data_IF_495148403621
#
_entry.id   IF_495148403621
#
_cell.length_a   1.000
_cell.length_b   1.000
_cell.length_c   1.000
_cell.angle_alpha   90.00
_cell.angle_beta   90.00
_cell.angle_gamma   90.00
#
_symmetry.space_group_name_H-M   'P 1'
#
loop_
_entity.id
_entity.type
_entity.pdbx_description
1 polymer ?
#
# COMPACT_ATOMS: atom_id res chain seq x y z
N UNK A 1 1.58 -3.67 35.74
CA UNK A 1 1.45 -3.62 34.57
C UNK A 1 0.42 -3.83 34.20
N UNK A 2 -0.39 -2.59 33.43
CA UNK A 2 -1.39 -2.90 32.85
C UNK A 2 -1.77 -4.08 31.83
N UNK A 3 -2.44 -4.72 31.64
CA UNK A 3 -2.55 -5.94 30.13
C UNK A 3 -3.23 -4.72 29.19
N UNK A 4 -2.88 -5.37 28.16
CA UNK A 4 -3.40 -5.47 27.02
C UNK A 4 -4.41 -6.41 26.22
N UNK A 5 -5.69 -5.41 26.10
CA UNK A 5 -6.72 -6.42 25.98
C UNK A 5 -7.33 -6.51 24.51
N UNK A 6 -7.84 -7.35 23.94
CA UNK A 6 -7.86 -7.66 23.28
C UNK A 6 -9.17 -7.26 22.43
N UNK A 7 -9.76 -5.90 21.71
CA UNK A 7 -10.80 -5.54 21.43
C UNK A 7 -11.73 -6.11 19.75
N UNK A 8 -12.77 -5.90 19.99
CA UNK A 8 -13.84 -6.29 18.70
C UNK A 8 -13.21 -5.09 17.33
N UNK A 9 -13.93 -3.88 17.77
CA UNK A 9 -13.50 -2.56 17.23
C UNK A 9 -12.08 -2.43 16.98
N UNK A 10 -12.09 -1.64 15.79
CA UNK A 10 -10.92 -0.12 15.52
C UNK A 10 -11.42 0.99 16.37
N UNK A 11 -10.46 1.20 17.08
CA UNK A 11 -10.23 2.72 17.87
C UNK A 11 -9.98 3.88 17.05
N UNK A 12 -11.08 4.03 16.47
CA UNK A 12 -11.07 5.34 15.01
C UNK A 12 -10.55 6.55 15.96
N UNK A 13 -11.46 7.11 17.09
CA UNK A 13 -10.01 8.12 17.04
C UNK A 13 -8.98 8.29 17.81
N UNK A 14 -8.32 7.00 18.02
CA UNK A 14 -6.98 6.58 18.50
C UNK A 14 -6.24 6.60 16.60
N UNK A 15 -6.66 5.78 16.16
CA UNK A 15 -6.14 5.55 14.35
C UNK A 15 -5.91 6.94 14.01
N UNK A 16 -7.25 7.25 13.41
CA UNK A 16 -7.48 9.17 13.23
C UNK A 16 -6.13 10.12 13.60
N UNK A 17 -5.57 10.54 14.94
CA UNK A 17 -4.97 10.43 15.28
C UNK A 17 -3.11 9.63 14.98
N UNK A 18 -3.28 8.72 15.34
CA UNK A 18 -1.79 7.97 14.39
C UNK A 18 -1.45 8.46 13.07
N UNK A 19 -2.74 8.22 12.24
CA UNK A 19 -2.95 8.51 10.70
C UNK A 19 -2.25 10.02 10.83
N UNK A 20 -3.12 11.18 11.35
CA UNK A 20 -2.50 12.28 11.36
C UNK A 20 -0.99 12.36 12.04
N UNK A 21 -0.98 11.58 12.44
CA UNK A 21 0.81 11.81 12.99
C UNK A 21 2.02 11.13 12.13
N UNK A 22 1.74 10.74 11.16
CA UNK A 22 2.23 10.46 9.86
C UNK A 22 2.51 11.47 9.06
N UNK A 23 3.65 11.39 8.23
CA UNK A 23 4.42 12.74 7.07
C UNK A 23 3.53 12.31 5.99
N UNK A 24 3.12 10.81 5.67
CA UNK A 24 3.03 10.10 4.57
C UNK A 24 1.50 9.19 4.71
N UNK A 25 0.97 9.50 3.48
CA UNK A 25 -0.09 8.42 3.31
C UNK A 25 0.29 7.53 3.54
N UNK A 26 -0.44 6.06 4.20
CA UNK A 26 -0.11 4.74 4.25
C UNK A 26 -1.04 4.13 2.84
N UNK A 27 -0.45 2.80 2.00
CA UNK A 27 -1.06 2.71 1.00
C UNK A 27 -2.42 1.63 1.11
N UNK A 28 -2.98 1.58 0.16
CA UNK A 28 -3.96 0.39 0.62
C UNK A 28 -3.85 -1.14 0.69
N UNK A 29 -2.58 -1.49 0.38
CA UNK A 29 -2.52 -2.94 0.94
C UNK A 29 -2.31 -2.92 2.39
N UNK A 30 -1.67 -2.00 3.16
CA UNK A 30 -2.01 -1.73 4.74
C UNK A 30 -3.25 -1.61 5.15
N UNK A 31 -3.51 -1.13 4.52
CA UNK A 31 -5.53 -0.16 5.05
C UNK A 31 -6.03 -1.60 4.81
N UNK A 32 -5.86 -2.84 4.01
CA UNK A 32 -6.46 -4.26 3.94
C UNK A 32 -6.42 -5.08 5.29
N UNK A 33 -4.36 -4.67 5.42
CA UNK A 33 -4.58 -5.85 6.57
C UNK A 33 -4.83 -5.26 8.22
N UNK A 34 -5.11 -4.19 7.89
CA UNK A 34 -5.56 -3.38 9.28
C UNK A 34 -7.30 -3.24 9.41
N UNK A 35 -7.67 -3.57 8.43
CA UNK A 35 -8.92 -3.79 8.19
C UNK A 35 -9.87 -5.06 8.94
N UNK A 36 -8.79 -5.91 8.63
CA UNK A 36 -8.74 -7.64 8.59
C UNK A 36 -7.82 -7.96 9.81
N UNK A 37 -7.73 -7.47 10.12
CA UNK A 37 -6.87 -7.51 11.80
C UNK A 37 -7.09 -7.57 12.92
N UNK A 38 -6.39 -8.27 13.48
CA UNK A 38 -6.98 -8.77 14.99
C UNK A 38 -6.12 -7.22 16.21
N UNK A 39 -6.84 -6.60 16.59
CA UNK A 39 -7.12 -5.50 17.20
C UNK A 39 -6.64 -5.47 18.83
N UNK A 40 -5.89 -4.73 19.14
CA UNK A 40 -5.33 -4.97 20.67
C UNK A 40 -5.53 -3.34 21.45
N UNK A 41 -5.86 -2.61 22.42
CA UNK A 41 -5.62 -1.85 23.12
C UNK A 41 -4.67 -1.77 24.28
N UNK A 42 -4.24 -0.94 24.60
CA UNK A 42 -3.41 -0.98 25.93
C UNK A 42 -3.75 0.15 26.67
N UNK A 43 -4.14 0.58 28.22
CA UNK A 43 -4.42 1.05 29.22
C UNK A 43 -4.17 2.71 29.36
N UNK A 44 -2.90 2.97 28.73
CA UNK A 44 -2.20 3.83 28.39
C UNK A 44 -2.49 4.90 27.71
N UNK A 45 -3.22 4.31 26.84
CA UNK A 45 -4.05 5.14 25.38
C UNK A 45 -2.83 4.64 24.65
N UNK A 46 -3.76 4.10 23.21
CA UNK A 46 -2.52 3.23 22.25
C UNK A 46 -3.41 1.88 21.78
N UNK A 47 -2.86 1.58 20.98
CA UNK A 47 -3.44 0.36 20.23
C UNK A 47 -2.30 -0.49 19.48
N UNK A 48 -2.67 -1.98 19.07
CA UNK A 48 -1.22 -2.55 18.19
C UNK A 48 -2.52 -3.17 17.10
N UNK A 49 -2.35 -3.84 16.04
CA UNK A 49 -2.88 -4.65 15.19
C UNK A 49 -2.24 -5.66 14.66
N UNK A 50 -2.66 -6.78 14.47
CA UNK A 50 -2.30 -8.02 13.95
C UNK A 50 -2.68 -8.71 12.84
N UNK A 51 -2.08 -8.95 11.96
CA UNK A 51 -2.31 -10.15 10.72
C UNK A 51 -1.93 -11.44 10.71
N UNK A 52 -2.39 -12.29 11.38
CA UNK A 52 -1.69 -13.63 11.83
C UNK A 52 -0.53 -13.17 12.72
N UNK A 53 0.96 -13.25 12.07
CA UNK A 53 1.89 -12.98 13.38
C UNK A 53 2.74 -12.15 13.19
N UNK A 54 1.99 -11.54 12.42
CA UNK A 54 2.46 -9.82 12.08
C UNK A 54 1.81 -8.55 12.59
N UNK A 55 2.77 -8.25 13.42
CA UNK A 55 1.86 -6.76 14.10
C UNK A 55 2.07 -5.74 12.51
N UNK A 56 1.25 -4.79 11.93
CA UNK A 56 1.08 -4.25 10.79
C UNK A 56 0.79 -2.88 11.24
N UNK A 57 0.03 -2.44 12.42
CA UNK A 57 0.06 -1.24 12.60
C UNK A 57 0.23 -1.09 14.74
N UNK A 58 0.97 0.34 15.16
CA UNK A 58 1.50 0.08 16.65
C UNK A 58 0.73 1.84 16.50
N UNK A 59 0.25 2.12 17.55
CA UNK A 59 0.34 4.03 18.22
C UNK A 59 -0.04 3.50 19.30
N UNK A 60 1.04 4.41 20.03
CA UNK A 60 0.82 4.65 21.79
C UNK A 60 1.17 6.08 21.61
N UNK A 61 0.25 6.75 22.86
CA UNK A 61 -0.32 8.12 22.75
C UNK A 61 1.55 9.01 23.22
N UNK A 62 1.99 8.06 23.96
CA UNK A 62 3.46 8.15 25.34
C UNK A 62 4.33 7.44 23.96
N UNK A 63 4.71 8.22 22.92
CA UNK A 63 5.44 7.78 21.82
C UNK A 63 7.38 8.01 22.28
N UNK A 64 7.81 8.23 23.59
CA UNK A 64 8.66 8.31 24.15
C UNK A 64 9.19 6.69 24.88
N UNK A 65 8.18 6.13 25.68
CA UNK A 65 8.05 4.55 25.74
C UNK A 65 7.44 3.59 24.88
N UNK A 66 7.31 4.07 23.27
CA UNK A 66 6.65 2.84 22.65
C UNK A 66 7.34 1.59 22.68
N UNK A 67 9.05 1.49 22.63
CA UNK A 67 9.32 0.33 22.91
C UNK A 67 9.74 -0.57 24.17
N UNK A 68 8.94 0.05 25.50
CA UNK A 68 8.26 -0.51 26.61
C UNK A 68 7.09 -1.03 26.21
N UNK A 69 6.32 -0.41 25.90
CA UNK A 69 4.62 -0.96 25.11
C UNK A 69 4.90 -2.11 24.11
N UNK A 70 6.20 -2.00 23.25
CA UNK A 70 6.27 -2.98 22.23
C UNK A 70 7.09 -4.43 23.28
N UNK A 71 7.66 -4.36 24.05
CA UNK A 71 8.66 -5.04 24.74
C UNK A 71 7.42 -5.86 25.67
N UNK A 72 6.50 -5.22 26.38
CA UNK A 72 5.51 -6.01 27.04
C UNK A 72 4.05 -6.40 25.96
N UNK A 73 4.42 -5.83 24.59
CA UNK A 73 3.12 -6.52 23.84
C UNK A 73 3.64 -7.82 23.75
N UNK A 74 4.60 -8.26 23.10
CA UNK A 74 5.58 -9.34 22.60
C UNK A 74 5.32 -10.20 24.04
N UNK A 75 5.38 -10.01 25.20
CA UNK A 75 5.23 -11.36 26.24
C UNK A 75 3.89 -11.14 26.24
N UNK A 76 2.74 -10.74 26.25
CA UNK A 76 1.39 -11.36 25.91
C UNK A 76 0.85 -11.74 25.03
N UNK A 77 1.38 -11.24 23.71
CA UNK A 77 0.82 -11.92 22.63
C UNK A 77 1.79 -12.13 21.74
N UNK A 78 2.84 -13.30 21.69
CA UNK A 78 3.65 -13.26 20.93
C UNK A 78 3.83 -12.92 19.50
N UNK A 79 4.50 -12.24 18.80
CA UNK A 79 4.79 -12.46 17.59
C UNK A 79 6.55 -12.52 16.89
N UNK A 80 6.67 -12.01 15.80
CA UNK A 80 7.74 -12.95 15.03
C UNK A 80 8.34 -11.21 14.32
N UNK A 81 7.11 -10.70 13.62
CA UNK A 81 7.65 -9.94 12.60
C UNK A 81 7.02 -8.55 12.80
N UNK A 82 6.95 -7.16 12.19
CA UNK A 82 6.67 -6.02 12.33
C UNK A 82 6.63 -5.79 10.80
N UNK A 83 5.77 -5.30 10.02
CA UNK A 83 5.84 -4.71 8.34
C UNK A 83 5.68 -3.24 9.54
N UNK A 84 6.74 -2.48 8.89
CA UNK A 84 5.91 -0.89 8.71
C UNK A 84 6.32 -0.09 7.72
N UNK A 85 6.51 1.07 8.05
CA UNK A 85 6.79 2.50 6.91
C UNK A 85 8.19 2.77 7.50
N UNK A 86 8.86 3.37 6.83
CA UNK A 86 10.12 4.06 6.81
C UNK A 86 9.85 5.21 7.35
N UNK A 87 8.90 5.74 7.16
CA UNK A 87 8.27 7.15 8.13
C UNK A 87 7.54 7.01 9.03
N UNK A 88 7.41 5.66 9.36
CA UNK A 88 6.92 5.45 10.86
C UNK A 88 7.93 5.54 11.94
N UNK A 89 8.46 6.57 12.32
CA UNK A 89 9.34 7.06 13.45
C UNK A 89 8.97 6.44 14.60
N UNK A 90 8.07 6.59 15.03
CA UNK A 90 7.85 5.83 16.42
C UNK A 90 8.23 4.39 16.55
N UNK A 91 7.60 3.82 15.97
CA UNK A 91 7.53 1.81 15.43
C UNK A 91 9.20 2.18 14.80
N UNK A 92 9.62 2.28 13.99
CA UNK A 92 11.40 2.24 13.81
C UNK A 92 12.01 2.29 14.77
N UNK A 93 12.47 3.82 15.72
CA UNK A 93 12.89 4.10 16.65
C UNK A 93 12.98 2.95 17.72
N UNK A 94 11.78 2.72 17.96
CA UNK A 94 11.36 1.84 19.16
C UNK A 94 11.91 0.33 19.26
N UNK A 95 11.91 -0.24 17.89
CA UNK A 95 12.32 -1.40 17.54
C UNK A 95 13.94 -1.45 17.76
N UNK A 96 14.57 -0.17 16.84
CA UNK A 96 16.00 -0.26 17.09
C UNK A 96 16.83 -0.08 18.55
N UNK A 97 15.96 0.58 19.27
CA UNK A 97 15.92 0.47 21.03
C UNK A 97 16.22 -0.74 21.34
N UNK A 98 14.98 -1.93 21.13
CA UNK A 98 15.41 -3.01 21.43
C UNK A 98 15.69 -4.35 20.55
N UNK A 99 16.82 -3.61 19.93
CA UNK A 99 17.66 -4.48 18.90
C UNK A 99 17.37 -5.29 17.57
N UNK A 100 15.84 -4.97 17.75
CA UNK A 100 15.53 -5.80 16.22
C UNK A 100 15.79 -5.08 14.99
N UNK A 101 15.88 -6.40 13.81
CA UNK A 101 16.66 -6.35 12.79
C UNK A 101 15.73 -5.94 11.88
N UNK A 102 15.70 -4.71 11.23
CA UNK A 102 14.94 -3.94 9.83
C UNK A 102 15.90 -4.69 8.58
N UNK A 103 14.49 -4.77 7.51
CA UNK A 103 15.16 -5.30 6.11
C UNK A 103 14.01 -4.55 5.46
N UNK A 104 14.24 -3.51 4.40
CA UNK A 104 14.01 -3.27 3.68
C UNK A 104 12.77 -3.94 2.68
N UNK A 105 11.46 -4.21 2.04
CA UNK A 105 11.24 -5.15 1.64
C UNK A 105 10.93 -4.21 0.29
N UNK A 106 10.24 -3.11 -0.05
CA UNK A 106 9.39 -2.09 -0.49
C UNK A 106 9.64 -0.83 -1.11
N UNK A 107 9.83 -0.52 -2.26
CA UNK A 107 9.50 1.20 -2.43
C UNK A 107 8.08 1.78 -2.41
N UNK A 108 8.29 3.00 -1.44
CA UNK A 108 7.19 3.85 -1.73
C UNK A 108 7.15 4.87 -2.11
N UNK A 109 6.28 5.31 -3.08
CA UNK A 109 6.36 6.39 -3.78
C UNK A 109 5.16 7.44 -3.40
N UNK A 110 5.55 8.17 -2.76
CA UNK A 110 4.86 9.35 -2.52
C UNK A 110 4.60 11.03 -2.77
N UNK A 111 5.13 10.76 -3.92
CA UNK A 111 5.80 11.97 -4.51
C UNK A 111 6.29 11.51 -6.10
N UNK A 112 5.14 12.54 -7.37
CA UNK A 112 5.68 12.55 -8.47
C UNK A 112 6.17 13.79 -8.64
N UNK A 113 7.04 13.84 -9.69
CA UNK A 113 7.45 14.77 -10.88
C UNK A 113 6.57 14.56 -12.22
N UNK A 114 5.82 15.49 -12.59
CA UNK A 114 4.94 14.77 -14.08
C UNK A 114 5.81 14.88 -15.03
N UNK A 115 5.60 13.92 -15.80
CA UNK A 115 6.13 13.52 -16.85
C UNK A 115 4.95 13.43 -18.30
N UNK A 116 6.01 13.84 -19.47
CA UNK A 116 5.33 13.56 -20.69
C UNK A 116 5.78 12.89 -21.16
N UNK A 117 5.17 11.17 -21.38
CA UNK A 117 5.37 10.33 -21.81
C UNK A 117 5.17 9.93 -23.70
N UNK A 118 5.55 9.86 -24.43
CA UNK A 118 5.44 9.66 -26.07
C UNK A 118 4.45 8.11 -25.97
N UNK A 119 3.34 8.35 -26.42
CA UNK A 119 2.38 7.19 -26.58
C UNK A 119 1.82 7.18 -28.05
N UNK A 120 1.50 6.19 -28.72
CA UNK A 120 0.83 5.90 -29.71
C UNK A 120 -0.75 6.74 -29.56
N UNK A 121 -1.36 7.06 -30.98
CA UNK A 121 -2.18 7.70 -30.72
C UNK A 121 -3.47 6.50 -30.44
N UNK A 122 -2.89 5.18 -31.11
CA UNK A 122 -4.29 3.93 -30.66
C UNK A 122 -3.85 3.72 -29.03
N UNK A 123 -3.15 3.99 -28.31
CA UNK A 123 -3.19 3.62 -26.64
C UNK A 123 -4.22 4.69 -25.80
N UNK A 124 -4.97 3.78 -25.18
CA UNK A 124 -5.63 4.68 -23.93
C UNK A 124 -5.84 3.90 -23.24
N UNK A 125 -6.93 4.52 -22.33
CA UNK A 125 -6.95 3.93 -20.91
C UNK A 125 -8.75 4.33 -20.56
N UNK A 126 -9.54 3.02 -20.41
CA UNK A 126 -11.05 3.67 -20.51
C UNK A 126 -11.42 2.74 -19.00
N UNK A 127 -12.17 2.44 -17.92
CA UNK A 127 -12.97 2.12 -17.17
C UNK A 127 -13.30 0.54 -17.42
N UNK A 128 -12.93 0.01 -16.99
CA UNK A 128 -13.50 -1.45 -17.26
C UNK A 128 -14.63 -1.66 -17.50
N UNK A 129 -15.35 -2.54 -18.39
CA UNK A 129 -16.46 -2.94 -18.32
C UNK A 129 -16.61 -4.68 -17.87
N UNK A 130 -18.13 -5.18 -17.48
CA UNK A 130 -17.80 -6.79 -17.17
C UNK A 130 -17.30 -7.70 -18.04
N UNK A 131 -17.20 -7.09 -19.32
CA UNK A 131 -16.53 -8.07 -20.55
C UNK A 131 -14.91 -8.50 -20.40
N UNK A 132 -14.36 -7.55 -19.64
CA UNK A 132 -13.08 -6.85 -19.68
C UNK A 132 -12.46 -8.06 -18.62
N UNK A 133 -13.45 -8.52 -17.59
CA UNK A 133 -13.00 -8.98 -16.12
C UNK A 133 -12.25 -10.44 -16.38
N UNK A 134 -12.78 -11.30 -17.64
CA UNK A 134 -11.64 -12.21 -17.53
C UNK A 134 -10.79 -12.35 -18.35
N UNK A 135 -10.28 -10.99 -18.98
CA UNK A 135 -8.76 -10.91 -19.78
C UNK A 135 -8.07 -10.43 -18.88
N UNK A 136 -8.75 -9.25 -17.57
CA UNK A 136 -7.90 -8.81 -16.95
C UNK A 136 -7.65 -9.30 -16.17
N UNK A 137 -8.31 -10.86 -15.03
CA UNK A 137 -7.93 -11.70 -14.38
C UNK A 137 -6.63 -12.56 -14.95
N UNK A 138 -7.10 -13.09 -16.07
CA UNK A 138 -6.09 -14.12 -17.16
C UNK A 138 -5.07 -13.34 -17.24
N UNK A 139 -4.52 -12.04 -17.37
CA UNK A 139 -3.26 -11.56 -17.35
C UNK A 139 -2.46 -11.03 -16.63
N UNK A 140 -3.50 -10.59 -15.27
CA UNK A 140 -2.97 -9.67 -14.15
C UNK A 140 -3.08 -10.72 -12.85
N UNK A 141 -2.42 -12.37 -13.34
CA UNK A 141 -2.68 -13.09 -12.12
C UNK A 141 -1.54 -13.17 -11.18
N UNK A 142 -0.56 -12.60 -11.98
CA UNK A 142 0.94 -12.08 -11.00
C UNK A 142 0.83 -10.64 -9.87
N UNK A 143 -0.50 -10.15 -9.67
CA UNK A 143 -0.59 -8.55 -9.57
C UNK A 143 -2.20 -8.58 -8.75
N UNK A 144 -3.37 -9.89 -9.32
CA UNK A 144 -4.37 -9.86 -8.16
C UNK A 144 -4.41 -11.44 -7.65
N UNK A 145 -5.02 -10.95 -6.39
CA UNK A 145 -4.80 -11.85 -5.40
C UNK A 145 -5.87 -13.27 -6.13
N UNK A 146 -7.02 -12.71 -6.52
CA UNK A 146 -8.00 -13.72 -7.21
C UNK A 146 -9.11 -13.21 -7.84
N UNK A 147 -10.04 -13.70 -8.83
CA UNK A 147 -11.02 -12.96 -9.68
C UNK A 147 -12.15 -12.41 -8.98
N UNK A 148 -12.06 -12.38 -7.65
CA UNK A 148 -13.39 -11.38 -6.70
C UNK A 148 -12.71 -10.38 -6.51
N UNK A 149 -11.71 -10.49 -6.06
CA UNK A 149 -10.65 -9.10 -5.66
C UNK A 149 -10.96 -7.98 -6.88
N UNK A 150 -10.57 -8.99 -8.35
CA UNK A 150 -10.97 -7.96 -9.75
C UNK A 150 -12.34 -7.39 -10.06
N UNK A 151 -13.14 -8.57 -9.46
CA UNK A 151 -14.64 -7.96 -9.12
C UNK A 151 -14.97 -7.17 -8.40
N UNK A 152 -14.67 -6.99 -7.38
CA UNK A 152 -14.90 -6.29 -5.95
C UNK A 152 -14.06 -5.02 -7.02
N UNK A 153 -12.93 -4.77 -7.00
CA UNK A 153 -12.37 -3.26 -8.20
C UNK A 153 -13.03 -2.90 -8.76
N UNK A 154 -13.64 -4.13 -9.74
CA UNK A 154 -14.66 -3.74 -10.96
C UNK A 154 -15.69 -2.82 -10.34
N UNK A 155 -16.65 -3.45 -9.36
CA UNK A 155 -17.96 -3.16 -8.96
C UNK A 155 -17.56 -1.41 -8.15
N UNK A 156 -16.34 -1.24 -7.34
CA UNK A 156 -16.12 -0.07 -6.76
C UNK A 156 -15.93 1.06 -7.73
N UNK A 157 -15.77 0.57 -9.01
CA UNK A 157 -15.36 1.51 -10.61
C UNK A 157 -13.89 1.69 -10.36
N UNK A 158 -13.09 1.16 -9.94
CA UNK A 158 -11.62 1.33 -9.69
C UNK A 158 -10.56 0.92 -10.88
N UNK A 159 -11.48 -0.18 -11.18
CA UNK A 159 -10.82 -1.03 -12.19
C UNK A 159 -10.50 -0.45 -13.57
N UNK A 160 -9.01 -0.30 -14.18
CA UNK A 160 -9.23 0.10 -15.28
C UNK A 160 -8.55 -0.26 -16.72
N UNK A 161 -8.58 -0.33 -18.16
CA UNK A 161 -8.11 -1.25 -19.31
C UNK A 161 -7.02 -0.14 -19.71
N UNK A 162 -6.21 -0.73 -20.42
CA UNK A 162 -5.57 -0.22 -21.39
C UNK A 162 -5.30 -1.04 -22.44
N UNK A 163 -5.87 0.05 -23.62
CA UNK A 163 -5.62 -0.97 -24.85
C UNK A 163 -5.09 -0.35 -25.48
N UNK A 164 -4.35 -0.76 -27.01
CA UNK A 164 -3.16 -0.64 -27.84
C UNK A 164 -3.34 -0.96 -29.37
N UNK A 165 -3.85 -0.54 -29.90
CA UNK A 165 -4.40 -0.95 -31.59
C UNK A 165 -5.74 -2.19 -31.21
N UNK A 166 -6.64 -1.44 -30.54
CA UNK A 166 -7.58 -2.09 -30.36
C UNK A 166 -7.52 -3.65 -29.24
N UNK A 167 -6.32 -3.99 -29.11
CA UNK A 167 -6.46 -5.23 -28.06
C UNK A 167 -5.89 -4.45 -26.41
N UNK A 168 -6.33 -5.18 -25.66
CA UNK A 168 -5.69 -4.88 -24.79
C UNK A 168 -4.19 -5.22 -23.64
N UNK A 169 -4.14 -4.38 -23.51
CA UNK A 169 -2.39 -4.57 -23.00
C UNK A 169 -2.10 -4.37 -21.62
N UNK A 170 -2.68 -4.05 -20.99
CA UNK A 170 -3.04 -4.26 -19.12
C UNK A 170 -4.19 -3.81 -18.74
N UNK A 171 -3.61 -3.48 -17.29
CA UNK A 171 -4.97 -2.85 -16.58
C UNK A 171 -4.06 -2.60 -15.25
N UNK A 172 -5.01 -1.05 -14.76
CA UNK A 172 -4.66 -0.14 -13.50
C UNK A 172 -5.82 -0.18 -12.86
N UNK A 173 -5.38 0.12 -11.78
CA UNK A 173 -6.36 0.12 -10.61
C UNK A 173 -6.40 1.66 -9.67
N UNK A 174 -7.46 2.38 -9.09
CA UNK A 174 -7.21 3.67 -8.64
C UNK A 174 -7.68 3.27 -7.23
N UNK A 175 -7.25 2.65 -5.94
CA UNK A 175 -8.20 3.04 -4.90
C UNK A 175 -7.89 4.03 -4.05
N UNK A 176 -9.12 4.44 -3.52
CA UNK A 176 -9.15 5.52 -2.68
C UNK A 176 -8.78 4.76 -1.00
N UNK A 177 -7.64 5.20 -0.61
CA UNK A 177 -7.20 4.71 0.31
C UNK A 177 -7.81 5.83 1.63
N UNK A 178 -8.78 6.79 2.11
CA UNK A 178 -8.45 7.77 2.64
C UNK A 178 -10.44 7.88 2.67
N UNK A 179 -11.20 8.61 4.10
CA UNK A 179 -12.50 8.35 3.70
C UNK A 179 -12.60 9.89 2.76
N UNK A 180 -11.75 10.43 2.68
CA UNK A 180 -11.94 11.90 1.82
C UNK A 180 -11.64 11.77 0.45
N UNK A 181 -11.31 11.08 0.03
CA UNK A 181 -10.66 10.30 -1.42
C UNK A 181 -9.85 10.88 -2.18
N UNK A 182 -8.68 11.87 -1.26
CA UNK A 182 -7.99 13.23 -1.37
C UNK A 182 -6.31 12.04 -2.17
N UNK A 183 -6.41 11.07 -1.63
CA UNK A 183 -5.29 10.13 -1.65
C UNK A 183 -5.19 8.61 -2.32
N UNK A 184 -5.18 8.63 -3.38
CA UNK A 184 -5.12 7.36 -4.27
C UNK A 184 -4.52 6.34 -4.98
N UNK A 185 -4.03 5.14 -3.96
CA UNK A 185 -3.12 4.19 -4.47
C UNK A 185 -3.60 3.84 -5.61
N UNK A 186 -2.42 3.65 -6.73
CA UNK A 186 -2.27 3.33 -8.09
C UNK A 186 -1.70 2.20 -7.98
N UNK A 187 -2.39 1.10 -8.63
CA UNK A 187 -1.42 0.27 -9.74
C UNK A 187 -1.60 -0.72 -10.83
N UNK A 188 -0.36 -1.22 -11.51
CA UNK A 188 -0.68 -1.67 -12.83
C UNK A 188 -0.38 -2.94 -13.12
N UNK A 189 -0.77 -3.57 -14.40
CA UNK A 189 0.08 -4.81 -14.73
C UNK A 189 -0.61 -4.97 -16.47
N UNK A 190 0.52 -5.18 -17.04
CA UNK A 190 0.72 -5.35 -18.03
C UNK A 190 1.11 -6.79 -18.66
N UNK A 191 0.03 -7.17 -19.46
CA UNK A 191 -0.51 -8.51 -20.21
C UNK A 191 0.85 -9.21 -20.76
N UNK A 192 1.18 -10.05 -20.05
CA UNK A 192 2.92 -11.11 -20.22
C UNK A 192 3.04 -11.20 -21.48
N UNK A 193 2.76 -10.75 -22.93
CA UNK A 193 2.99 -11.12 -23.74
C UNK A 193 3.41 -9.24 -24.74
N UNK A 194 2.72 -8.38 -23.76
CA UNK A 194 3.15 -7.17 -23.92
C UNK A 194 4.49 -6.07 -23.34
N UNK A 195 4.53 -6.75 -22.22
CA UNK A 195 6.09 -6.55 -21.34
C UNK A 195 6.94 -6.21 -22.55
N UNK A 196 7.66 -5.52 -21.69
CA UNK A 196 8.92 -4.33 -22.37
C UNK A 196 8.84 -3.62 -23.02
N UNK A 197 7.32 -3.60 -23.61
CA UNK A 197 7.63 -2.42 -24.55
C UNK A 197 6.77 -0.77 -23.99
N UNK A 198 6.65 -0.59 -22.68
CA UNK A 198 6.96 0.41 -21.81
C UNK A 198 5.12 0.93 -21.65
N UNK A 199 4.03 -0.01 -21.59
CA UNK A 199 2.66 0.21 -21.45
C UNK A 199 2.83 0.31 -19.65
N UNK A 200 3.39 -0.21 -19.11
CA UNK A 200 2.98 0.03 -17.43
C UNK A 200 3.64 1.74 -17.21
N UNK A 201 4.35 2.29 -17.60
CA UNK A 201 5.17 3.20 -17.64
C UNK A 201 3.66 4.03 -17.77
N UNK A 202 2.93 4.06 -18.97
CA UNK A 202 1.80 5.02 -19.63
C UNK A 202 0.39 4.51 -18.80
N UNK A 203 0.37 3.25 -18.70
CA UNK A 203 -0.88 3.26 -17.69
C UNK A 203 -1.14 3.96 -16.51
N UNK A 204 0.73 4.04 -15.79
CA UNK A 204 0.63 4.71 -14.04
C UNK A 204 0.43 5.97 -14.52
N UNK A 205 1.03 6.71 -15.60
CA UNK A 205 1.23 7.96 -16.40
C UNK A 205 -0.23 8.63 -16.21
N UNK A 206 -0.75 7.93 -17.41
CA UNK A 206 -1.89 8.47 -17.27
C UNK A 206 -3.01 8.01 -16.16
N UNK A 207 -3.38 7.13 -15.20
CA UNK A 207 -3.47 7.32 -14.31
C UNK A 207 -3.47 8.24 -13.20
N UNK A 208 -2.33 8.58 -13.39
CA UNK A 208 -1.94 9.88 -12.34
C UNK A 208 -2.37 11.16 -12.66
N UNK A 209 -1.79 11.01 -13.82
CA UNK A 209 -2.02 12.94 -14.11
C UNK A 209 -3.98 12.21 -14.79
N UNK A 210 -4.81 11.82 -14.90
CA UNK A 210 -6.47 11.65 -14.28
C UNK A 210 -6.61 12.15 -12.85
N UNK A 211 -6.18 12.32 -11.60
CA UNK A 211 -5.88 11.69 -10.32
C UNK A 211 -5.33 13.17 -10.34
N UNK A 212 -4.60 13.96 -10.48
CA UNK A 212 -3.56 15.04 -10.19
C UNK A 212 -4.63 16.23 -10.93
N UNK A 213 -5.33 16.13 -12.25
CA UNK A 213 -6.73 16.60 -12.85
C UNK A 213 -7.73 16.87 -12.51
N UNK A 214 -8.21 16.08 -11.07
CA UNK A 214 -9.14 15.97 -10.34
C UNK A 214 -8.72 16.46 -8.83
N UNK A 215 -7.33 17.18 -8.83
CA UNK A 215 -6.57 17.39 -7.81
C UNK A 215 -6.41 16.88 -6.54
N UNK A 216 -6.32 15.43 -6.56
CA UNK A 216 -5.83 14.16 -6.06
C UNK A 216 -4.74 13.97 -6.19
N UNK A 217 -3.56 13.03 -5.04
CA UNK A 217 -2.50 12.43 -4.90
C UNK A 217 -2.20 11.50 -4.90
N UNK A 218 -1.78 10.86 -6.26
CA UNK A 218 -1.20 9.68 -6.57
C UNK A 218 -0.22 8.95 -5.78
N UNK A 219 -0.40 7.37 -5.25
CA UNK A 219 0.42 7.21 -4.72
C UNK A 219 1.04 5.57 -5.11
N UNK A 220 1.80 5.19 -4.93
CA UNK A 220 1.91 3.35 -5.30
C UNK A 220 3.08 3.02 -4.16
N UNK A 221 3.03 1.30 -4.64
CA UNK A 221 4.05 0.63 -4.30
C UNK A 221 4.92 -0.50 -5.05
N UNK A 222 6.22 -1.25 -4.59
CA UNK A 222 5.87 -2.12 -5.00
C UNK A 222 7.33 -2.99 -4.32
N UNK A 223 6.86 -4.11 -4.11
CA UNK A 223 8.05 -5.08 -3.66
C UNK A 223 9.67 -4.73 -4.30
N UNK A 224 10.48 -4.84 -2.95
CA UNK A 224 11.91 -3.78 -3.70
C UNK A 224 12.64 -5.31 -4.90
N UNK A 225 11.90 -6.59 -4.84
CA UNK A 225 12.77 -7.68 -5.71
C UNK A 225 11.84 -7.21 -7.17
N UNK A 226 11.21 -6.67 -7.33
CA UNK A 226 10.09 -5.70 -8.50
C UNK A 226 10.77 -4.74 -9.16
N UNK A 227 12.19 -4.84 -9.52
CA UNK A 227 12.47 -3.80 -9.78
C UNK A 227 12.13 -3.16 -11.81
N UNK A 228 11.26 -4.35 -12.33
CA UNK A 228 10.40 -3.84 -13.49
C UNK A 228 9.44 -2.48 -13.01
N UNK A 229 8.57 -2.73 -11.96
CA UNK A 229 7.71 -1.84 -11.35
C UNK A 229 8.59 -1.03 -11.13
N UNK A 230 9.56 -0.98 -10.25
CA UNK A 230 10.07 0.37 -9.86
C UNK A 230 10.36 0.70 -11.23
N UNK A 231 10.81 0.47 -12.09
CA UNK A 231 11.33 1.30 -13.45
C UNK A 231 10.10 1.79 -14.13
N UNK A 232 9.38 1.19 -14.03
CA UNK A 232 7.73 1.38 -15.11
C UNK A 232 7.51 3.00 -14.01
N UNK A 233 7.65 2.91 -12.50
CA UNK A 233 7.08 3.58 -11.36
C UNK A 233 8.07 5.05 -11.64
N UNK A 234 9.04 5.18 -12.00
CA UNK A 234 10.19 5.91 -11.82
C UNK A 234 10.37 6.88 -13.34
N UNK A 235 9.88 5.80 -14.43
CA UNK A 235 9.88 6.03 -15.78
C UNK A 235 8.26 7.21 -15.97
N UNK A 236 7.51 6.92 -15.02
CA UNK A 236 6.28 7.51 -15.00
C UNK A 236 6.91 9.11 -14.03
N UNK A 237 7.41 9.41 -13.47
CA UNK A 237 7.73 10.46 -12.75
C UNK A 237 7.73 10.58 -11.44
N UNK A 238 7.55 9.13 -10.90
CA UNK A 238 7.34 8.55 -9.17
C UNK A 238 8.75 8.85 -8.34
N UNK A 239 8.78 9.12 -7.31
CA UNK A 239 9.90 9.25 -6.41
C UNK A 239 9.53 8.11 -4.87
N UNK A 240 10.73 7.28 -5.62
CA UNK A 240 10.61 6.57 -4.12
C UNK A 240 11.48 7.03 -3.55
N UNK A 241 11.02 8.15 -2.13
CA UNK A 241 11.87 8.60 -1.06
C UNK A 241 12.00 7.38 0.15
N UNK A 242 10.62 6.73 0.06
CA UNK A 242 10.23 5.76 1.46
C UNK A 242 10.57 4.75 1.41
N UNK A 243 10.66 3.82 2.38
CA UNK A 243 10.58 2.18 2.73
C UNK A 243 9.35 1.51 3.03
N UNK A 244 8.92 -0.11 2.57
CA UNK A 244 8.15 -0.52 3.28
C UNK A 244 9.44 -1.56 3.99
N UNK A 245 9.12 -1.95 4.96
CA UNK A 245 10.34 -2.34 5.99
C UNK A 245 9.45 -3.39 6.84
N UNK A 246 10.26 -4.61 6.62
CA UNK A 246 10.57 -5.93 7.56
C UNK A 246 11.12 -5.45 8.77
N UNK A 247 10.66 -5.83 10.06
CA UNK A 247 11.20 -5.71 11.17
C UNK A 247 11.13 -7.24 11.82
N UNK A 248 12.28 -7.66 12.35
CA UNK A 248 12.58 -9.28 12.62
C UNK A 248 12.84 -9.36 14.08
N UNK A 249 12.04 -9.94 14.63
CA UNK A 249 12.29 -10.27 16.24
C UNK A 249 13.30 -11.26 16.68
N UNK A 250 14.03 -10.90 17.67
CA UNK A 250 15.54 -11.97 17.42
C UNK A 250 14.68 -12.51 18.91
N UNK A 251 15.51 -14.30 18.49
CA UNK A 251 14.71 -15.29 19.16
C UNK A 251 14.53 -15.29 20.92
#
# INVERSE_FOLDING_TARGET
>A
MSAFLRVADLPISLRSQYLASLPEPQEWFLEELVRTGEVWEFPCGGYAIFHGDTLVEFYALDSTNAHRHLSNLIQQRPFRKVLCKSFDRVLIDAAQKLGWALVETGFLFRKRNPVILTKSDTFHLERARAIDLPDAWMNGRDFYDSKDEVAQIFRSGDLWIAFNEGQMVGSGIMIPIDGSGDVVDIGMVTRPDQRNRGFASLIVSDLANLLESEGKRPICGCAETNLASKAALEKAGFVSEHRLVEIYIPD
#
